data_IF_231655372997
#
_entry.id   IF_231655372997
#
_cell.length_a   1.000
_cell.length_b   1.000
_cell.length_c   1.000
_cell.angle_alpha   90.00
_cell.angle_beta   90.00
_cell.angle_gamma   90.00
#
_symmetry.space_group_name_H-M   'P 1'
#
loop_
_entity.id
_entity.type
_entity.pdbx_description
1 polymer ?
#
# COMPACT_ATOMS: atom_id res chain seq x y z
N UNK A 1 -12.50 -6.08 11.49
CA UNK A 1 -11.39 -6.22 10.36
C UNK A 1 -12.87 -5.48 9.39
N UNK A 2 -12.36 -4.39 9.13
CA UNK A 2 -12.84 -3.73 8.38
C UNK A 2 -12.16 -4.01 6.49
N UNK A 3 -12.71 -3.80 5.78
CA UNK A 3 -12.14 -4.09 3.99
C UNK A 3 -12.47 -3.17 3.41
N UNK A 4 -11.74 -2.40 2.95
CA UNK A 4 -11.53 -1.55 1.95
C UNK A 4 -11.20 -2.13 0.49
N UNK A 5 -11.56 -1.71 -0.18
CA UNK A 5 -11.52 -1.67 -2.04
C UNK A 5 -10.79 -0.53 -2.54
N UNK A 6 -9.68 -0.91 -3.30
CA UNK A 6 -9.12 0.59 -3.87
C UNK A 6 -9.04 0.38 -5.12
N UNK A 7 -9.58 0.96 -6.66
CA UNK A 7 -9.12 0.46 -7.69
C UNK A 7 -8.37 1.21 -8.75
N UNK A 8 -7.52 0.45 -9.25
CA UNK A 8 -6.47 0.93 -9.80
C UNK A 8 -6.53 0.99 -11.39
N UNK A 9 -6.27 2.23 -12.46
CA UNK A 9 -6.82 2.22 -13.32
C UNK A 9 -5.44 2.26 -14.78
N UNK A 10 -4.48 1.82 -14.05
CA UNK A 10 -3.17 1.46 -14.81
C UNK A 10 -2.43 0.52 -14.62
N UNK A 11 -1.69 0.21 -15.56
CA UNK A 11 -0.93 -1.22 -15.80
C UNK A 11 0.13 -1.12 -14.09
N UNK A 12 0.76 0.11 -13.79
CA UNK A 12 1.15 0.09 -12.85
C UNK A 12 1.48 1.67 -12.28
N UNK A 13 0.84 1.68 -10.43
CA UNK A 13 0.10 2.91 -10.47
C UNK A 13 0.63 2.92 -8.58
N UNK A 14 0.56 4.55 -8.13
CA UNK A 14 1.36 4.68 -6.81
C UNK A 14 0.03 5.45 -6.73
N UNK A 15 -1.13 5.34 -5.39
CA UNK A 15 -2.14 5.94 -4.85
C UNK A 15 -2.19 6.67 -3.68
N UNK A 16 -2.06 7.91 -3.52
CA UNK A 16 -2.58 8.06 -1.81
C UNK A 16 -3.95 7.83 -1.38
N UNK A 17 -3.44 6.74 -0.30
CA UNK A 17 -4.89 5.92 0.32
C UNK A 17 -5.05 6.48 1.45
N UNK A 18 -4.29 7.70 2.15
CA UNK A 18 -4.08 8.04 3.41
C UNK A 18 -5.55 8.71 3.61
N UNK A 19 -6.67 9.32 2.94
CA UNK A 19 -7.74 10.16 3.57
C UNK A 19 -8.50 9.08 3.75
N UNK A 20 -8.76 7.76 2.81
CA UNK A 20 -9.26 6.53 2.75
C UNK A 20 -9.96 6.34 3.88
N UNK A 21 -8.41 5.88 4.32
CA UNK A 21 -7.97 4.84 5.76
C UNK A 21 -8.45 5.53 6.77
N UNK A 22 -8.17 6.96 6.80
CA UNK A 22 -8.77 8.40 8.21
C UNK A 22 -9.80 7.74 8.06
N UNK A 23 -11.25 8.08 7.08
CA UNK A 23 -12.30 8.00 6.86
C UNK A 23 -13.01 6.53 7.17
N UNK A 24 -12.22 6.13 7.41
CA UNK A 24 -12.77 4.17 7.57
C UNK A 24 -12.32 4.57 9.22
N UNK A 25 -11.25 4.94 10.24
CA UNK A 25 -11.10 5.26 11.38
C UNK A 25 -11.80 5.77 12.12
N UNK A 26 -12.01 7.44 11.31
CA UNK A 26 -13.26 7.47 12.02
C UNK A 26 -14.49 7.34 12.00
N UNK A 27 -15.06 6.64 11.05
CA UNK A 27 -16.46 5.93 11.84
C UNK A 27 -15.91 4.64 12.37
N UNK A 28 -14.89 4.80 13.06
CA UNK A 28 -14.40 3.76 14.46
C UNK A 28 -14.93 4.70 16.02
N UNK A 29 -14.82 3.67 16.86
CA UNK A 29 -15.06 4.79 18.51
C UNK A 29 -13.63 4.53 18.83
N UNK A 30 -12.54 4.26 18.26
CA UNK A 30 -11.38 4.01 18.44
C UNK A 30 -10.96 5.63 18.70
N UNK A 31 -10.09 5.84 19.99
CA UNK A 31 -9.29 7.43 19.96
C UNK A 31 -7.52 7.32 20.03
N UNK A 32 -7.06 6.09 20.57
CA UNK A 32 -5.85 5.78 20.44
C UNK A 32 -5.43 4.23 20.32
N UNK A 33 -4.73 4.12 19.62
CA UNK A 33 -4.01 2.49 19.48
C UNK A 33 -3.42 2.51 18.66
N UNK A 34 -3.46 1.53 17.73
CA UNK A 34 -2.56 1.19 16.67
C UNK A 34 -3.69 0.78 15.44
N UNK A 35 -3.52 1.01 14.14
CA UNK A 35 -4.03 0.66 13.20
C UNK A 35 -2.77 -0.69 12.12
N UNK A 36 -3.42 -1.46 11.98
CA UNK A 36 -2.84 -2.99 10.54
C UNK A 36 -3.80 -2.35 9.67
N UNK A 37 -3.13 -2.24 8.63
CA UNK A 37 -3.58 -2.17 7.37
C UNK A 37 -2.77 -3.55 6.62
N UNK A 38 -3.58 -4.54 5.52
CA UNK A 38 -2.89 -5.92 5.15
C UNK A 38 -3.41 -5.53 3.97
N UNK A 39 -2.57 -5.87 2.69
CA UNK A 39 -3.40 -5.85 1.41
C UNK A 39 -3.28 -7.31 1.05
N UNK A 40 -4.19 -8.11 0.49
CA UNK A 40 -4.23 -9.01 0.56
C UNK A 40 -4.05 -9.89 -1.36
N UNK A 41 -2.89 -9.14 -1.67
CA UNK A 41 -2.38 -9.20 -3.11
C UNK A 41 -0.92 -9.59 -2.96
N UNK A 42 -0.12 -10.06 -3.47
CA UNK A 42 0.81 -10.16 -4.13
C UNK A 42 1.80 -9.26 -5.36
N UNK A 43 1.41 -8.77 -5.74
CA UNK A 43 1.63 -7.48 -7.13
C UNK A 43 0.88 -6.32 -6.97
N UNK A 44 0.89 -6.13 -5.27
CA UNK A 44 1.02 -4.70 -4.78
C UNK A 44 1.60 -4.29 -3.72
N UNK A 45 1.64 -3.39 -3.00
CA UNK A 45 2.66 -3.16 -1.68
C UNK A 45 1.77 -1.93 -1.09
N UNK A 46 1.56 -2.06 0.08
CA UNK A 46 1.75 -0.87 0.81
C UNK A 46 3.16 -0.08 1.38
N UNK A 47 3.33 0.91 1.65
CA UNK A 47 4.42 1.73 2.19
C UNK A 47 3.79 2.76 2.63
N UNK A 48 4.76 3.89 3.12
CA UNK A 48 4.67 5.35 4.07
C UNK A 48 5.92 6.04 2.93
N UNK A 49 5.28 7.11 2.75
CA UNK A 49 6.50 7.91 1.48
C UNK A 49 5.72 9.41 1.66
N UNK A 50 6.71 9.99 0.83
CA UNK A 50 6.24 11.07 0.53
C UNK A 50 5.78 11.40 -1.43
N UNK A 51 4.96 12.19 -1.36
CA UNK A 51 3.84 11.87 -2.63
C UNK A 51 3.49 13.07 -3.12
N UNK A 52 4.63 13.91 -4.16
CA UNK A 52 3.81 15.07 -4.59
C UNK A 52 3.49 14.71 -5.83
N UNK A 53 2.54 15.45 -6.90
CA UNK A 53 2.51 15.12 -7.96
C UNK A 53 3.70 14.86 -9.15
N UNK A 54 3.91 13.96 -9.93
CA UNK A 54 4.93 13.75 -10.40
C UNK A 54 6.01 12.44 -9.98
N UNK A 55 5.92 12.60 -8.57
CA UNK A 55 7.22 11.72 -8.00
C UNK A 55 7.17 10.27 -8.23
N UNK A 56 5.30 10.13 -8.11
CA UNK A 56 4.59 8.76 -8.47
C UNK A 56 5.19 8.15 -9.50
N UNK A 57 5.67 8.54 -10.52
CA UNK A 57 6.30 8.09 -11.13
C UNK A 57 7.87 7.69 -11.22
N UNK A 58 8.76 8.67 -10.56
CA UNK A 58 9.77 8.63 -9.93
C UNK A 58 10.16 7.38 -9.37
N UNK A 59 9.08 6.79 -8.60
CA UNK A 59 9.32 5.62 -7.33
C UNK A 59 8.86 4.33 -8.51
N UNK A 60 8.08 4.40 -9.64
CA UNK A 60 7.84 3.56 -10.70
C UNK A 60 9.49 3.11 -11.49
N UNK A 61 9.22 4.53 -11.89
CA UNK A 61 11.21 4.21 -12.54
C UNK A 61 12.04 3.67 -11.98
N UNK A 62 12.20 4.09 -10.61
CA UNK A 62 13.34 3.58 -10.00
C UNK A 62 13.24 2.37 -9.22
N UNK A 63 11.99 1.78 -9.14
CA UNK A 63 11.39 -0.21 -8.86
C UNK A 63 11.98 -0.56 -9.91
N UNK A 64 11.80 -0.20 -11.29
CA UNK A 64 11.84 -0.93 -12.56
C UNK A 64 13.76 -1.09 -12.43
N UNK A 65 14.26 0.30 -12.14
CA UNK A 65 15.62 0.08 -12.42
C UNK A 65 16.35 -1.14 -11.18
N UNK A 66 15.71 -1.23 -10.12
CA UNK A 66 16.34 -2.10 -8.88
C UNK A 66 15.84 -3.31 -9.12
N UNK A 67 15.26 -4.03 -10.02
CA UNK A 67 14.57 -4.93 -10.99
C UNK A 67 15.94 -5.82 -11.49
N UNK A 68 17.00 -6.98 -10.81
CA UNK A 68 18.20 -7.98 -12.02
C UNK A 68 16.76 -8.36 -13.50
N UNK A 69 17.80 -8.28 -14.56
CA UNK A 69 17.44 -8.90 -15.69
C UNK A 69 17.80 -9.92 -15.88
N UNK A 70 16.57 -10.91 -14.80
CA UNK A 70 16.82 -11.94 -15.02
C UNK A 70 15.78 -13.00 -15.91
N UNK A 71 16.33 -14.22 -16.46
CA UNK A 71 15.00 -15.35 -16.81
C UNK A 71 14.60 -15.93 -15.58
N UNK A 72 13.53 -15.39 -15.07
CA UNK A 72 12.69 -15.58 -13.94
C UNK A 72 12.48 -16.98 -14.59
N UNK A 73 11.74 -18.22 -13.44
CA UNK A 73 11.96 -19.12 -13.36
C UNK A 73 10.01 -19.46 -12.74
N UNK A 74 9.72 -18.63 -12.95
CA UNK A 74 7.67 -18.30 -12.01
C UNK A 74 6.51 -19.25 -13.12
N UNK A 75 6.32 -20.31 -12.46
CA UNK A 75 5.61 -21.60 -13.84
C UNK A 75 4.24 -21.49 -14.09
N UNK A 76 3.61 -20.28 -13.64
CA UNK A 76 2.24 -19.25 -13.97
C UNK A 76 2.61 -18.40 -14.90
N UNK A 77 3.28 -17.51 -14.79
CA UNK A 77 4.16 -16.23 -15.76
C UNK A 77 5.01 -15.62 -15.21
N UNK A 78 6.53 -16.02 -15.73
CA UNK A 78 7.83 -15.11 -15.89
C UNK A 78 7.66 -13.73 -15.80
N UNK A 79 6.80 -13.12 -16.60
CA UNK A 79 6.48 -11.87 -16.80
C UNK A 79 6.43 -11.51 -15.46
N UNK A 80 5.50 -11.54 -14.76
CA UNK A 80 4.90 -10.56 -13.25
C UNK A 80 5.91 -11.10 -12.22
N UNK A 81 6.81 -12.05 -12.65
CA UNK A 81 7.95 -12.54 -11.32
C UNK A 81 8.30 -11.06 -10.37
N UNK A 82 8.57 -10.01 -11.64
CA UNK A 82 9.45 -8.32 -11.02
C UNK A 82 8.17 -7.43 -9.90
N UNK A 83 7.08 -7.92 -10.52
CA UNK A 83 5.99 -7.53 -9.31
C UNK A 83 5.66 -8.58 -8.32
N UNK A 84 6.09 -9.37 -7.97
CA UNK A 84 6.12 -9.67 -6.85
C UNK A 84 7.36 -9.85 -5.99
N UNK A 85 8.52 -9.44 -6.56
CA UNK A 85 9.40 -9.33 -6.01
C UNK A 85 9.72 -7.71 -5.73
N UNK A 86 9.10 -6.91 -5.92
CA UNK A 86 8.63 -5.62 -4.97
C UNK A 86 7.50 -5.43 -4.25
N UNK A 87 6.80 -6.31 -4.14
CA UNK A 87 5.39 -6.23 -3.62
C UNK A 87 6.20 -6.99 -1.93
N UNK A 88 6.86 -7.95 -2.29
CA UNK A 88 7.77 -8.82 -1.15
C UNK A 88 8.81 -8.18 -0.53
N UNK A 89 9.58 -6.87 -1.56
CA UNK A 89 10.54 -6.39 -0.58
C UNK A 89 9.74 -5.16 0.31
N UNK A 90 8.70 -4.49 -0.39
CA UNK A 90 8.62 -3.18 0.23
C UNK A 90 7.77 -4.38 1.20
N UNK A 91 6.73 -4.58 1.06
CA UNK A 91 5.53 -5.57 1.91
C UNK A 91 3.88 -5.09 1.64
N UNK A 92 3.47 -5.94 2.25
CA UNK A 92 1.79 -5.34 2.00
C UNK A 92 1.37 -5.53 3.06
N UNK A 93 1.87 -5.40 4.18
CA UNK A 93 1.51 -4.50 5.94
C UNK A 93 1.73 -3.78 6.53
N UNK A 94 0.97 -2.41 6.94
CA UNK A 94 1.69 -1.45 7.99
C UNK A 94 1.08 -1.55 9.08
N UNK A 95 1.99 -1.13 9.85
CA UNK A 95 1.33 -0.75 11.50
C UNK A 95 1.12 0.54 11.30
N UNK A 96 0.63 1.02 12.18
CA UNK A 96 0.49 2.65 12.41
C UNK A 96 -0.14 3.21 13.80
N UNK A 97 0.05 4.17 14.55
CA UNK A 97 -0.37 4.76 15.42
C UNK A 97 -1.56 5.38 14.76
N UNK A 98 -2.73 5.22 15.79
CA UNK A 98 -3.70 6.00 15.98
C UNK A 98 -4.13 6.99 17.09
N UNK A 99 -4.25 8.26 17.26
CA UNK A 99 -4.26 9.34 18.38
C UNK A 99 -5.84 10.03 17.74
N UNK A 100 -7.16 10.59 18.87
CA UNK A 100 -7.97 11.04 18.66
C UNK A 100 -8.49 10.87 17.33
N UNK A 101 -8.76 9.32 17.12
CA UNK A 101 -9.34 8.99 16.15
C UNK A 101 -8.99 9.63 14.62
N UNK A 102 -7.23 9.52 14.27
CA UNK A 102 -6.50 9.83 13.07
C UNK A 102 -5.50 8.72 13.40
N UNK A 103 -4.78 8.97 12.16
CA UNK A 103 -3.68 8.16 12.03
C UNK A 103 -2.58 9.50 12.49
N UNK A 104 -1.35 9.09 12.89
CA UNK A 104 -0.23 9.93 13.35
C UNK A 104 0.43 9.31 12.16
N UNK A 105 0.42 10.34 11.59
CA UNK A 105 1.78 10.65 10.47
C UNK A 105 2.86 11.84 10.92
N UNK A 106 3.87 11.59 10.13
CA UNK A 106 5.04 12.85 9.95
C UNK A 106 4.56 14.07 8.90
N UNK A 107 4.68 14.81 8.58
CA UNK A 107 4.19 16.19 7.52
C UNK A 107 3.86 15.78 6.06
N UNK A 108 5.21 15.08 5.84
CA UNK A 108 4.95 14.73 4.51
C UNK A 108 4.61 13.06 4.47
N UNK A 109 4.32 12.35 5.08
CA UNK A 109 4.46 11.01 5.13
C UNK A 109 2.75 11.02 4.81
N UNK A 110 2.65 9.97 3.36
CA UNK A 110 1.17 9.40 2.99
C UNK A 110 1.43 7.77 3.66
N UNK A 111 0.09 7.58 3.63
CA UNK A 111 0.27 5.47 3.01
C UNK A 111 -0.33 5.34 1.27
N UNK A 112 0.52 4.61 0.50
CA UNK A 112 1.31 4.69 -0.69
C UNK A 112 0.68 3.41 -0.83
N UNK A 113 -0.52 3.04 -1.26
CA UNK A 113 -1.04 1.74 -1.97
C UNK A 113 -0.13 2.34 -3.61
N UNK A 114 0.47 0.85 -4.15
CA UNK A 114 2.18 0.79 -5.29
C UNK A 114 1.36 0.01 -5.81
N UNK A 115 0.84 -0.18 -6.87
CA UNK A 115 0.29 -1.34 -7.76
C UNK A 115 1.33 -1.88 -9.39
N UNK A 116 1.37 -2.77 -8.92
CA UNK A 116 2.37 -3.19 -10.25
C UNK A 116 2.17 -3.90 -11.31
N UNK A 117 0.65 -4.37 -10.90
CA UNK A 117 -0.31 -5.27 -11.68
C UNK A 117 -1.42 -4.57 -11.90
N UNK A 118 -1.49 -3.61 -12.47
CA UNK A 118 -3.07 -3.18 -12.71
C UNK A 118 -3.40 -2.87 -14.48
N UNK A 119 -5.09 -2.67 -14.69
CA UNK A 119 -6.21 -1.96 -13.30
C UNK A 119 -6.53 -3.32 -12.68
N UNK A 120 -6.38 -3.02 -11.16
CA UNK A 120 -7.42 -4.11 -10.99
C UNK A 120 -8.25 -3.64 -9.52
N UNK A 121 -8.94 -4.04 -8.87
CA UNK A 121 -9.41 -3.78 -7.80
C UNK A 121 -8.70 -4.19 -6.59
N UNK A 122 -8.30 -3.86 -5.45
CA UNK A 122 -7.31 -3.98 -4.58
C UNK A 122 -7.49 -3.97 -3.27
N UNK A 123 -7.26 -5.00 -2.37
CA UNK A 123 -8.52 -5.01 -1.08
C UNK A 123 -7.43 -5.22 0.01
N UNK A 124 -8.02 -4.20 1.40
CA UNK A 124 -7.10 -4.18 2.13
C UNK A 124 -8.09 -4.14 2.87
N UNK A 125 -7.60 -4.74 4.16
CA UNK A 125 -8.03 -5.02 5.48
C UNK A 125 -7.69 -4.21 6.31
N UNK A 126 -8.75 -3.46 7.20
CA UNK A 126 -7.98 -2.90 8.32
C UNK A 126 -8.48 -2.96 9.79
N UNK A 127 -7.64 -3.42 10.80
CA UNK A 127 -7.53 -4.00 11.59
C UNK A 127 -7.15 -3.01 12.77
N UNK A 128 -8.03 -2.28 13.76
CA UNK A 128 -8.12 -1.44 14.77
C UNK A 128 -7.30 -2.44 16.23
N UNK A 129 -6.77 -2.13 17.23
CA UNK A 129 -6.72 -1.91 18.39
C UNK A 129 -6.09 -1.08 19.22
N UNK A 130 -7.45 -1.08 20.19
CA UNK A 130 -7.48 -0.22 20.76
C UNK A 130 -6.47 0.23 22.51
N UNK A 131 -5.63 0.92 22.54
CA UNK A 131 -4.47 1.49 23.75
C UNK A 131 -5.80 1.22 24.86
N UNK A 132 -4.97 0.54 25.78
CA UNK A 132 -6.04 0.44 27.33
C UNK A 132 -5.63 1.67 28.36
#
# INVERSE_FOLDING_TARGET
>A
MIKITVKTSNKKEVLDITDIVNEEIGKQKVQSGLVNLFLTHTTAALTTADLDPGTDQDYLDAFEQMIPKLKFRHPHDPSHTPDHILSALIGTSLTLPVENGRLVLGTWQRILLIDFDGPREREILINLLQSI
#
